data_IF_876921400135
#
_entry.id   IF_876921400135
#
_cell.length_a   1.000
_cell.length_b   1.000
_cell.length_c   1.000
_cell.angle_alpha   90.00
_cell.angle_beta   90.00
_cell.angle_gamma   90.00
#
_symmetry.space_group_name_H-M   'P 1'
#
loop_
_entity.id
_entity.type
_entity.pdbx_description
1 polymer ?
#
# COMPACT_ATOMS: atom_id res chain seq x y z
N UNK A 1 25.05 39.20 10.86
CA UNK A 1 23.64 39.02 11.41
C UNK A 1 22.76 38.85 10.96
N UNK A 2 22.38 39.45 9.42
CA UNK A 2 21.15 38.84 8.66
C UNK A 2 20.91 37.47 8.69
N UNK A 3 22.06 36.80 8.64
CA UNK A 3 22.22 35.04 8.26
C UNK A 3 22.08 34.04 9.01
N UNK A 4 21.64 35.00 10.53
CA UNK A 4 21.02 33.53 11.62
C UNK A 4 19.51 33.51 11.70
N UNK A 5 18.62 34.97 11.27
CA UNK A 5 17.15 34.61 11.17
C UNK A 5 16.72 33.53 10.41
N UNK A 6 17.06 33.65 9.11
CA UNK A 6 16.81 33.15 8.04
C UNK A 6 16.88 31.45 8.43
N UNK A 7 18.25 31.18 8.99
CA UNK A 7 18.05 29.59 9.75
C UNK A 7 16.99 29.33 10.39
N UNK A 8 16.73 30.34 11.47
CA UNK A 8 15.79 30.42 12.87
C UNK A 8 14.33 30.11 12.02
N UNK A 9 14.08 30.76 10.98
CA UNK A 9 12.61 29.93 9.72
C UNK A 9 12.82 29.18 9.49
N UNK A 10 13.45 29.01 8.93
CA UNK A 10 13.93 27.23 8.46
C UNK A 10 14.20 26.14 9.33
N UNK A 11 14.48 26.39 10.66
CA UNK A 11 14.78 25.82 11.87
C UNK A 11 13.13 25.89 12.50
N UNK A 12 12.85 27.06 12.74
CA UNK A 12 11.52 26.83 13.45
C UNK A 12 10.32 26.23 12.26
N UNK A 13 10.50 25.97 10.87
CA UNK A 13 9.88 25.62 10.30
C UNK A 13 9.49 23.87 10.26
N UNK A 14 11.23 23.52 10.47
CA UNK A 14 11.25 22.24 10.78
C UNK A 14 10.70 21.55 11.76
N UNK A 15 10.72 22.46 13.28
CA UNK A 15 10.33 22.31 14.25
C UNK A 15 9.20 21.97 14.53
N UNK A 16 8.33 23.19 13.84
CA UNK A 16 6.67 23.86 13.44
C UNK A 16 6.03 21.94 12.72
N UNK A 17 7.02 21.93 11.69
CA UNK A 17 6.39 20.49 11.32
C UNK A 17 6.79 19.26 12.22
N UNK A 18 7.62 19.42 12.96
CA UNK A 18 7.98 18.57 14.32
C UNK A 18 6.92 18.32 15.19
N UNK A 19 6.60 19.45 15.62
CA UNK A 19 5.49 19.85 16.93
C UNK A 19 4.17 19.99 16.20
N UNK A 20 3.94 20.32 14.73
CA UNK A 20 2.64 19.14 14.32
C UNK A 20 2.17 17.66 14.69
N UNK A 21 2.91 17.54 15.68
CA UNK A 21 3.79 15.99 15.75
C UNK A 21 3.41 15.70 17.12
N UNK A 22 3.43 17.39 18.23
CA UNK A 22 3.34 17.02 19.76
C UNK A 22 1.88 17.03 19.91
N UNK A 23 1.12 17.26 18.78
CA UNK A 23 -0.38 17.16 19.29
C UNK A 23 -1.26 16.52 18.51
N UNK A 24 -0.85 15.71 17.65
CA UNK A 24 -0.97 14.42 16.55
C UNK A 24 -0.46 13.48 17.27
N UNK A 25 -1.20 12.16 18.29
CA UNK A 25 -1.08 11.18 18.46
C UNK A 25 -0.03 10.07 17.89
N UNK A 26 0.76 9.61 18.87
CA UNK A 26 1.28 8.52 17.82
C UNK A 26 0.75 7.57 16.91
N UNK A 27 1.44 7.27 16.07
CA UNK A 27 0.86 6.39 14.69
C UNK A 27 0.45 4.98 15.50
N UNK A 28 0.57 4.61 16.68
CA UNK A 28 -0.02 3.65 17.56
C UNK A 28 -1.44 3.96 18.14
N UNK A 29 -1.61 5.03 17.87
CA UNK A 29 -3.26 5.65 18.19
C UNK A 29 -4.06 5.98 17.12
N UNK A 30 -4.00 5.45 15.84
CA UNK A 30 -4.89 5.74 14.66
C UNK A 30 -5.75 5.04 15.15
N UNK A 31 -6.24 5.53 16.03
CA UNK A 31 -8.45 4.41 15.79
C UNK A 31 -8.70 5.47 14.69
N UNK A 32 -8.86 4.02 14.03
CA UNK A 32 -9.77 3.91 12.61
C UNK A 32 -11.35 3.55 12.50
N UNK A 33 -12.21 4.08 14.17
CA UNK A 33 -13.18 3.92 14.22
C UNK A 33 -13.59 4.95 15.27
N UNK A 34 -13.19 6.38 15.25
CA UNK A 34 -14.22 7.15 15.85
C UNK A 34 -14.44 7.87 15.22
N UNK A 35 -16.20 7.74 15.28
CA UNK A 35 -16.80 9.01 14.71
C UNK A 35 -17.00 10.04 15.87
N UNK A 36 -16.49 11.16 15.59
CA UNK A 36 -16.60 11.86 16.31
C UNK A 36 -16.30 13.38 14.66
N UNK A 37 -17.53 14.25 15.00
CA UNK A 37 -17.30 15.21 14.01
C UNK A 37 -16.11 16.31 14.00
N UNK A 38 -16.03 16.68 13.15
CA UNK A 38 -14.64 18.19 12.88
C UNK A 38 -13.30 17.64 13.06
N UNK A 39 -12.51 16.32 12.54
CA UNK A 39 -11.41 16.20 12.37
C UNK A 39 -11.33 15.60 11.15
N UNK A 40 -10.41 16.66 10.51
CA UNK A 40 -9.61 16.41 8.84
C UNK A 40 -9.90 14.89 8.50
N UNK A 41 -10.41 14.07 8.62
CA UNK A 41 -10.34 12.27 7.81
C UNK A 41 -8.85 12.28 7.33
N UNK A 42 -8.61 12.13 7.74
CA UNK A 42 -6.48 11.30 6.87
C UNK A 42 -7.55 10.19 5.41
N UNK A 43 -7.50 10.92 4.61
CA UNK A 43 -7.51 10.52 3.36
C UNK A 43 -6.24 9.86 2.70
N UNK A 44 -6.52 8.64 2.00
CA UNK A 44 -5.03 8.49 0.79
C UNK A 44 -4.86 9.20 0.23
N UNK A 45 -5.36 9.92 -0.13
CA UNK A 45 -4.95 11.45 -1.04
C UNK A 45 -4.04 12.44 -0.22
N UNK A 46 -4.38 12.52 1.21
CA UNK A 46 -3.48 13.38 1.95
C UNK A 46 -2.35 12.55 2.41
N UNK A 47 -2.42 11.36 2.28
CA UNK A 47 -1.37 10.32 2.96
C UNK A 47 -0.26 10.24 1.62
N UNK A 48 -0.48 10.43 0.43
CA UNK A 48 0.00 9.91 -0.56
C UNK A 48 1.10 11.26 -1.11
N UNK A 49 0.42 12.75 -0.68
CA UNK A 49 0.34 13.78 -0.28
C UNK A 49 2.18 14.20 0.16
N UNK A 50 1.85 13.34 1.40
CA UNK A 50 2.63 13.49 2.75
C UNK A 50 3.72 12.75 2.32
N UNK A 51 4.17 11.39 1.75
CA UNK A 51 4.95 10.49 1.38
C UNK A 51 6.09 11.29 0.17
N UNK A 52 5.12 12.05 -0.43
CA UNK A 52 5.75 12.92 -1.83
C UNK A 52 6.60 14.25 -0.81
N UNK A 53 5.88 14.91 0.18
CA UNK A 53 6.47 16.15 0.72
C UNK A 53 7.57 15.31 1.27
N UNK A 54 7.78 14.15 1.99
CA UNK A 54 9.01 13.30 2.55
C UNK A 54 10.06 13.24 1.72
N UNK A 55 9.47 13.04 0.43
CA UNK A 55 10.89 12.24 -0.20
C UNK A 55 11.45 13.68 -1.05
N UNK A 56 10.56 14.91 -1.03
CA UNK A 56 10.97 15.91 -1.39
C UNK A 56 11.66 16.53 -0.22
N UNK A 57 11.76 16.30 0.87
CA UNK A 57 13.29 16.67 2.09
C UNK A 57 13.73 15.78 2.30
N UNK A 58 13.80 14.47 1.97
CA UNK A 58 15.00 13.48 2.16
C UNK A 58 15.94 13.79 1.05
N UNK A 59 15.20 14.06 -0.72
CA UNK A 59 16.02 14.18 -1.40
C UNK A 59 16.87 15.74 -1.73
N UNK A 60 16.29 16.31 -1.03
CA UNK A 60 16.64 17.80 -1.46
C UNK A 60 16.67 18.76 -0.09
N UNK A 61 15.75 18.97 0.80
CA UNK A 61 15.73 19.82 1.80
C UNK A 61 16.93 19.69 2.75
N UNK A 62 16.99 18.39 3.18
CA UNK A 62 17.90 17.62 4.31
C UNK A 62 19.20 18.34 3.58
N UNK A 63 19.49 17.86 2.27
CA UNK A 63 20.95 18.11 2.14
C UNK A 63 21.41 19.79 2.53
N UNK A 64 20.64 20.58 1.59
CA UNK A 64 20.69 21.90 1.76
C UNK A 64 20.62 22.07 3.06
N UNK A 65 19.81 22.22 4.08
CA UNK A 65 20.47 22.20 5.58
C UNK A 65 21.44 21.82 6.09
N UNK A 66 21.89 20.65 5.65
CA UNK A 66 23.60 20.04 5.99
C UNK A 66 24.39 20.52 5.64
N UNK A 67 24.58 21.43 4.45
CA UNK A 67 25.09 21.92 3.50
C UNK A 67 25.79 23.32 4.89
N UNK A 68 24.41 24.48 4.58
CA UNK A 68 24.76 25.17 5.20
C UNK A 68 24.76 24.78 7.17
N UNK A 69 24.40 23.94 7.42
CA UNK A 69 24.81 23.79 9.34
C UNK A 69 26.54 23.67 8.94
N UNK A 70 27.07 22.90 7.80
CA UNK A 70 28.93 22.65 7.96
C UNK A 70 29.64 24.18 7.59
N UNK A 71 28.48 25.15 6.39
CA UNK A 71 29.11 26.11 6.18
C UNK A 71 29.25 27.15 7.71
N UNK A 72 27.98 26.98 8.54
CA UNK A 72 28.08 27.66 9.76
C UNK A 72 29.08 26.88 10.96
N UNK A 73 29.91 26.12 10.54
CA UNK A 73 31.00 25.37 11.58
C UNK A 73 29.75 24.64 12.75
N UNK A 74 28.80 24.38 11.91
CA UNK A 74 28.22 23.21 13.07
C UNK A 74 28.97 21.71 13.13
N UNK A 75 29.60 21.62 14.32
CA UNK A 75 30.72 20.49 14.93
C UNK A 75 30.37 19.43 14.57
N UNK A 76 28.84 18.64 14.52
CA UNK A 76 27.78 17.52 14.43
C UNK A 76 27.12 17.35 13.15
N UNK A 77 27.15 18.31 12.53
CA UNK A 77 26.04 19.09 11.02
C UNK A 77 26.19 17.26 10.60
N UNK A 78 27.44 16.48 10.14
CA UNK A 78 26.93 15.39 9.66
C UNK A 78 26.38 13.78 10.55
N UNK A 79 26.62 14.21 11.72
CA UNK A 79 25.78 13.22 12.69
C UNK A 79 23.95 13.73 12.67
N UNK A 80 24.05 14.82 12.32
CA UNK A 80 22.62 15.31 13.06
C UNK A 80 22.03 14.83 11.45
N UNK A 81 22.42 15.30 10.58
CA UNK A 81 21.90 14.67 8.82
C UNK A 81 21.50 13.41 9.02
N UNK A 82 22.97 12.89 9.50
CA UNK A 82 22.73 11.18 9.11
C UNK A 82 21.51 10.58 10.18
N UNK A 83 21.27 11.29 11.44
CA UNK A 83 20.45 10.73 12.55
C UNK A 83 18.94 11.22 11.66
N UNK A 84 18.90 12.03 10.43
CA UNK A 84 17.45 12.67 10.73
C UNK A 84 17.15 12.37 9.56
N UNK A 85 17.99 11.88 8.43
CA UNK A 85 17.49 11.53 7.02
C UNK A 85 17.52 9.99 7.72
N UNK A 86 18.18 9.16 8.69
CA UNK A 86 17.45 7.56 8.93
C UNK A 86 16.10 7.57 9.84
N UNK A 87 15.88 8.59 10.65
CA UNK A 87 14.72 8.82 10.96
C UNK A 87 13.47 9.27 9.99
N UNK A 88 13.28 10.11 8.89
CA UNK A 88 12.44 10.01 8.11
C UNK A 88 12.33 9.56 6.81
N UNK A 89 13.42 8.33 6.47
CA UNK A 89 13.22 7.19 6.00
C UNK A 89 12.33 6.50 6.31
N UNK A 90 12.52 6.31 7.59
CA UNK A 90 11.58 4.86 8.47
C UNK A 90 10.36 6.00 8.64
N UNK A 91 10.03 6.88 8.49
CA UNK A 91 8.53 7.16 8.44
C UNK A 91 7.92 7.11 7.19
N UNK A 92 8.84 7.95 6.14
CA UNK A 92 8.17 7.02 4.73
C UNK A 92 7.58 6.00 4.59
N UNK A 93 8.98 5.33 4.81
CA UNK A 93 8.57 3.61 4.81
C UNK A 93 6.83 2.86 5.90
N UNK A 94 7.31 3.67 6.79
CA UNK A 94 6.00 3.84 7.79
C UNK A 94 4.49 4.26 7.04
N UNK A 95 4.57 5.61 6.42
CA UNK A 95 3.57 6.01 5.85
C UNK A 95 2.81 5.24 4.66
N UNK A 96 4.34 4.72 3.60
CA UNK A 96 4.05 3.68 2.41
C UNK A 96 3.27 2.69 3.35
N UNK A 97 3.67 1.87 4.05
CA UNK A 97 3.15 0.57 4.64
C UNK A 97 1.69 1.32 5.07
N UNK A 98 1.52 2.21 5.92
CA UNK A 98 -0.50 2.67 5.96
C UNK A 98 -0.92 2.56 4.98
N UNK A 99 -0.54 3.02 3.71
CA UNK A 99 -1.56 3.16 2.45
C UNK A 99 -1.66 1.73 2.20
N UNK A 100 -0.69 0.75 1.90
CA UNK A 100 -0.31 -0.38 1.22
C UNK A 100 -1.67 -0.94 1.93
N UNK A 101 -1.58 -1.10 3.85
CA UNK A 101 -2.97 -1.40 4.00
C UNK A 101 -4.39 -1.22 4.10
N UNK A 102 -4.67 -0.06 4.00
CA UNK A 102 -5.67 0.99 3.61
C UNK A 102 -6.49 0.03 2.55
N UNK A 103 -4.98 0.08 1.19
CA UNK A 103 -5.89 -0.42 0.33
C UNK A 103 -5.96 -2.00 0.39
N UNK A 104 -4.99 -2.71 0.81
CA UNK A 104 -5.22 -3.94 1.09
C UNK A 104 -6.75 -4.61 1.12
N UNK A 105 -6.56 -3.57 2.77
CA UNK A 105 -8.27 -4.43 3.46
C UNK A 105 -9.53 -3.93 2.48
N UNK A 106 -8.76 -3.29 1.55
CA UNK A 106 -10.47 -3.35 0.71
C UNK A 106 -10.52 -4.53 -0.36
N UNK A 107 -9.61 -5.00 -0.92
CA UNK A 107 -9.11 -6.44 -1.35
C UNK A 107 -9.24 -7.58 -0.18
N UNK A 108 -9.26 -7.80 1.11
CA UNK A 108 -9.61 -8.71 1.93
C UNK A 108 -11.51 -8.66 2.09
N UNK A 109 -11.85 -7.96 2.18
CA UNK A 109 -13.43 -7.66 2.33
C UNK A 109 -13.83 -8.20 1.25
N UNK A 110 -13.74 -8.21 -0.05
CA UNK A 110 -14.36 -8.54 -1.38
C UNK A 110 -13.86 -10.16 -1.57
N UNK A 111 -12.30 -10.51 -1.11
CA UNK A 111 -11.73 -11.53 -1.14
C UNK A 111 -12.86 -12.99 -0.20
N UNK A 112 -13.00 -12.08 1.08
CA UNK A 112 -13.68 -12.91 2.01
C UNK A 112 -15.45 -13.09 2.01
N UNK A 113 -15.99 -12.60 0.42
CA UNK A 113 -17.42 -12.60 0.19
C UNK A 113 -17.10 -13.85 -0.97
N UNK A 114 -16.03 -14.43 -1.34
CA UNK A 114 -15.92 -15.18 -2.42
C UNK A 114 -16.61 -16.70 -1.87
N UNK A 115 -17.60 -17.16 -2.40
CA UNK A 115 -18.74 -17.81 -1.51
C UNK A 115 -19.49 -18.73 -2.95
N UNK A 116 -19.34 -18.41 -3.82
CA UNK A 116 -19.62 -19.21 -5.24
C UNK A 116 -21.35 -19.57 -4.65
N UNK A 117 -21.66 -19.19 -3.46
CA UNK A 117 -23.56 -19.57 -3.95
C UNK A 117 -24.56 -18.97 -5.39
N UNK A 118 -24.16 -18.54 -5.71
CA UNK A 118 -24.10 -17.62 -7.20
C UNK A 118 -23.06 -17.84 -8.37
N UNK A 119 -23.44 -18.66 -8.81
CA UNK A 119 -22.25 -19.22 -10.07
C UNK A 119 -22.83 -18.47 -11.32
N UNK A 120 -22.18 -17.04 -12.16
CA UNK A 120 -22.51 -16.33 -13.03
C UNK A 120 -22.33 -17.66 -14.38
N UNK A 121 -23.17 -17.41 -15.18
CA UNK A 121 -23.40 -18.25 -16.73
C UNK A 121 -22.39 -17.41 -17.49
N UNK A 122 -21.20 -17.83 -17.56
CA UNK A 122 -20.36 -17.64 -18.79
C UNK A 122 -19.28 -16.41 -18.43
N UNK A 123 -19.29 -15.88 -17.21
CA UNK A 123 -18.63 -14.81 -16.73
C UNK A 123 -18.10 -15.03 -15.86
N UNK A 124 -16.95 -14.00 -15.37
CA UNK A 124 -15.87 -13.98 -14.23
C UNK A 124 -17.32 -13.67 -13.14
N UNK A 125 -16.88 -14.15 -11.61
CA UNK A 125 -17.74 -13.40 -10.31
C UNK A 125 -17.32 -12.59 -10.05
N UNK A 126 -18.55 -11.90 -9.42
CA UNK A 126 -18.59 -10.17 -9.17
C UNK A 126 -17.11 -10.08 -8.54
N UNK A 127 -17.37 -11.03 -6.78
CA UNK A 127 -16.11 -10.55 -5.84
C UNK A 127 -14.80 -10.64 -7.20
N UNK A 128 -14.35 -11.33 -7.97
CA UNK A 128 -13.17 -11.10 -8.98
C UNK A 128 -13.01 -9.78 -9.67
N UNK A 129 -14.13 -9.65 -10.42
CA UNK A 129 -14.53 -7.98 -11.08
C UNK A 129 -14.27 -7.35 -9.89
N UNK A 130 -14.98 -6.92 -9.08
CA UNK A 130 -14.68 -6.18 -7.73
C UNK A 130 -13.01 -5.87 -7.63
N UNK A 131 -12.13 -6.69 -7.22
CA UNK A 131 -10.68 -6.89 -7.18
C UNK A 131 -10.05 -6.56 -8.05
N UNK A 132 -10.32 -6.54 -9.41
CA UNK A 132 -10.10 -6.25 -10.61
C UNK A 132 -10.39 -4.05 -10.88
N UNK A 133 -11.13 -4.18 -10.28
CA UNK A 133 -11.69 -2.64 -10.20
C UNK A 133 -10.49 -2.10 -9.43
N UNK A 134 -10.66 -2.17 -8.01
CA UNK A 134 -10.09 -2.08 -6.78
C UNK A 134 -8.56 -1.68 -7.57
N UNK A 135 -7.44 -2.69 -8.18
CA UNK A 135 -6.37 -2.49 -8.59
C UNK A 135 -6.28 -1.25 -9.32
N UNK A 136 -7.28 -0.80 -10.24
CA UNK A 136 -7.51 0.04 -11.49
C UNK A 136 -7.88 1.39 -10.65
N UNK A 137 -8.74 1.42 -9.53
CA UNK A 137 -8.67 2.63 -8.88
C UNK A 137 -7.60 2.94 -8.01
N UNK A 138 -7.16 1.97 -7.33
CA UNK A 138 -5.40 2.17 -6.59
C UNK A 138 -4.47 2.27 -7.81
N UNK A 139 -4.29 2.37 -8.98
CA UNK A 139 -3.50 2.62 -10.20
C UNK A 139 -3.34 4.20 -10.70
N UNK A 140 -5.19 4.06 -10.58
CA UNK A 140 -5.20 5.60 -10.93
C UNK A 140 -5.09 6.90 -10.14
N UNK A 141 -5.34 6.40 -8.45
CA UNK A 141 -5.21 7.30 -7.66
C UNK A 141 -3.39 7.73 -7.42
N UNK A 142 -2.51 6.58 -7.58
CA UNK A 142 -1.45 6.28 -7.51
C UNK A 142 -0.49 7.19 -8.33
N UNK A 143 -1.13 6.76 -9.79
CA UNK A 143 -0.71 7.83 -11.32
C UNK A 143 -0.40 9.28 -11.15
N UNK A 144 -1.81 9.70 -10.23
CA UNK A 144 -2.60 10.63 -10.16
C UNK A 144 -1.55 11.39 -9.10
N UNK A 145 -1.11 10.81 -8.06
CA UNK A 145 -0.99 11.58 -6.71
C UNK A 145 0.81 11.29 -6.15
N UNK A 146 1.44 10.39 -6.27
CA UNK A 146 2.85 9.48 -6.50
C UNK A 146 3.07 8.30 -7.79
N UNK A 147 2.97 8.77 -8.94
CA UNK A 147 3.52 7.76 -9.53
C UNK A 147 4.61 6.97 -9.55
N UNK A 148 5.78 7.38 -8.74
CA UNK A 148 6.41 6.77 -8.31
C UNK A 148 6.73 5.43 -7.58
N UNK A 149 5.56 5.58 -6.55
CA UNK A 149 4.79 4.73 -5.91
C UNK A 149 4.51 3.10 -6.65
N UNK A 150 3.68 3.48 -7.97
CA UNK A 150 2.97 2.86 -8.45
C UNK A 150 2.86 1.19 -7.97
N UNK A 151 3.84 0.40 -8.44
CA UNK A 151 5.09 -0.29 -8.56
C UNK A 151 4.86 -1.08 -7.23
N UNK A 152 5.73 -0.73 -6.20
CA UNK A 152 5.51 -0.43 -5.08
C UNK A 152 4.68 -1.00 -4.52
N UNK A 153 3.11 -0.35 -4.30
CA UNK A 153 2.44 -0.18 -3.37
C UNK A 153 1.32 -1.26 -4.60
N UNK A 154 1.62 -1.43 -5.89
CA UNK A 154 0.34 -2.38 -6.43
C UNK A 154 0.96 -3.73 -5.97
N UNK A 155 2.35 -3.78 -6.36
CA UNK A 155 2.57 -5.05 -5.94
C UNK A 155 2.62 -5.73 -4.73
N UNK A 156 2.61 -4.67 -3.61
CA UNK A 156 2.52 -5.49 -2.09
C UNK A 156 0.72 -6.01 -2.45
N UNK A 157 0.09 -4.81 -2.85
CA UNK A 157 -1.57 -5.02 -2.39
C UNK A 157 -1.98 -6.24 -3.14
N UNK A 158 -1.06 -6.66 -4.47
CA UNK A 158 -2.21 -7.83 -4.91
C UNK A 158 -1.39 -8.89 -4.75
N UNK A 159 -0.24 -8.95 -4.39
CA UNK A 159 0.43 -10.27 -4.13
C UNK A 159 -0.35 -10.82 -2.27
N UNK A 160 -0.76 -9.54 -1.25
CA UNK A 160 -1.37 -9.91 -0.73
C UNK A 160 -2.96 -10.73 -0.99
N UNK A 161 -3.56 -9.69 -2.02
CA UNK A 161 -4.81 -10.32 -2.69
C UNK A 161 -4.85 -12.08 -2.93
N UNK A 162 -3.87 -12.04 -4.00
CA UNK A 162 -3.64 -14.18 -4.21
C UNK A 162 -3.32 -14.30 -3.05
N UNK A 163 -2.37 -14.12 -2.27
CA UNK A 163 -2.53 -15.23 -1.05
C UNK A 163 -3.57 -15.22 0.00
N UNK A 164 -4.10 -14.04 -0.11
CA UNK A 164 -5.81 -14.29 1.03
C UNK A 164 -6.45 -14.80 -0.34
N UNK A 165 -6.90 -15.08 -0.84
CA UNK A 165 -7.31 -15.45 -1.97
C UNK A 165 -7.56 -16.66 -2.04
N UNK A 166 -6.21 -17.45 -1.96
CA UNK A 166 -5.51 -18.92 -2.13
C UNK A 166 -5.96 -19.68 -1.30
N UNK A 167 -5.66 -19.04 0.03
CA UNK A 167 -6.30 -19.44 1.32
C UNK A 167 -7.45 -19.39 2.03
N UNK A 168 -8.27 -18.60 1.62
CA UNK A 168 -9.72 -19.15 1.65
C UNK A 168 -10.35 -19.44 0.35
N UNK A 169 -9.78 -19.89 -0.88
CA UNK A 169 -10.49 -20.95 -1.32
C UNK A 169 -9.83 -22.07 -0.98
N UNK A 170 -8.68 -22.49 -0.32
CA UNK A 170 -7.66 -23.74 -0.22
C UNK A 170 -8.71 -24.39 1.16
N UNK A 171 -9.31 -23.28 1.86
CA UNK A 171 -9.97 -23.63 3.26
C UNK A 171 -11.17 -24.68 2.95
N UNK A 172 -11.93 -25.04 1.89
CA UNK A 172 -12.86 -25.50 1.35
C UNK A 172 -12.68 -26.24 -0.04
N UNK A 173 -13.06 -27.25 0.48
CA UNK A 173 -13.04 -28.33 -1.33
C UNK A 173 -14.49 -27.78 -1.85
N UNK A 174 -14.30 -27.55 -3.24
CA UNK A 174 -15.84 -27.31 -4.17
C UNK A 174 -16.54 -28.24 -4.02
N UNK A 175 -17.45 -27.39 -3.98
CA UNK A 175 -19.28 -28.52 -3.27
C UNK A 175 -19.82 -28.84 -4.82
N UNK A 176 -19.18 -28.53 -5.99
CA UNK A 176 -19.56 -28.66 -7.88
C UNK A 176 -18.45 -28.75 -8.38
N UNK A 177 -18.81 -29.44 -9.47
CA UNK A 177 -17.39 -29.30 -10.78
C UNK A 177 -17.99 -28.08 -11.33
N UNK A 178 -19.05 -27.75 -11.62
CA UNK A 178 -19.37 -25.98 -12.18
C UNK A 178 -18.54 -25.35 -10.97
N UNK A 179 -18.46 -25.16 -9.56
CA UNK A 179 -17.90 -24.29 -8.41
C UNK A 179 -16.44 -24.52 -9.06
N UNK A 180 -15.95 -25.85 -9.06
CA UNK A 180 -14.45 -26.25 -9.23
C UNK A 180 -14.05 -25.68 -11.01
N UNK A 181 -14.85 -25.55 -11.73
CA UNK A 181 -14.63 -24.70 -13.44
C UNK A 181 -14.21 -23.14 -12.69
N UNK A 182 -15.47 -22.75 -11.87
CA UNK A 182 -15.84 -21.02 -11.63
C UNK A 182 -14.11 -20.46 -10.85
N UNK A 183 -14.10 -21.70 -10.15
CA UNK A 183 -12.85 -21.05 -9.18
C UNK A 183 -11.26 -21.34 -10.63
N UNK A 184 -11.69 -21.83 -11.44
CA UNK A 184 -10.56 -21.86 -12.34
C UNK A 184 -10.42 -20.74 -13.23
N UNK A 185 -11.87 -20.49 -14.02
CA UNK A 185 -12.07 -19.28 -14.72
C UNK A 185 -11.68 -18.15 -13.75
N UNK A 186 -11.96 -17.49 -12.53
CA UNK A 186 -11.93 -16.57 -11.74
C UNK A 186 -10.52 -16.26 -11.69
N UNK A 187 -9.66 -17.17 -11.01
CA UNK A 187 -8.60 -17.24 -11.13
C UNK A 187 -7.47 -16.74 -12.38
N UNK A 188 -8.35 -17.68 -13.28
CA UNK A 188 -7.18 -17.34 -14.18
C UNK A 188 -7.52 -15.89 -14.84
N UNK A 189 -8.64 -14.97 -15.05
CA UNK A 189 -9.11 -13.72 -14.87
C UNK A 189 -8.41 -12.99 -14.49
N UNK A 190 -8.07 -13.27 -12.80
CA UNK A 190 -7.48 -12.27 -11.88
C UNK A 190 -5.72 -12.49 -12.04
N UNK A 191 -4.98 -13.21 -12.69
CA UNK A 191 -3.60 -13.65 -13.29
C UNK A 191 -3.54 -13.16 -14.79
N UNK A 192 -4.95 -12.78 -14.97
CA UNK A 192 -4.27 -12.38 -16.76
C UNK A 192 -4.32 -10.90 -16.22
N UNK A 193 -5.04 -10.33 -15.62
CA UNK A 193 -5.35 -8.96 -15.47
C UNK A 193 -4.51 -8.51 -14.13
N UNK A 194 -3.82 -9.07 -13.09
CA UNK A 194 -3.23 -8.23 -12.04
C UNK A 194 -1.79 -9.13 -12.45
N UNK A 195 -1.37 -10.29 -13.18
CA UNK A 195 -0.19 -10.99 -12.87
C UNK A 195 1.46 -10.72 -13.39
N UNK A 196 1.11 -8.91 -13.85
CA UNK A 196 1.95 -8.11 -13.64
C UNK A 196 2.70 -7.80 -12.84
N UNK A 197 1.91 -8.10 -11.26
CA UNK A 197 2.26 -7.51 -10.29
C UNK A 197 2.81 -8.41 -9.14
N UNK A 198 2.53 -9.62 -9.80
CA UNK A 198 2.72 -10.98 -8.20
C UNK A 198 4.28 -11.48 -8.51
N UNK A 199 4.74 -12.18 -7.84
CA UNK A 199 6.53 -12.67 -7.81
C UNK A 199 6.26 -13.88 -8.70
N UNK A 200 7.12 -14.56 -8.22
CA UNK A 200 7.28 -16.34 -8.69
C UNK A 200 6.33 -16.93 -7.96
N UNK A 201 6.66 -16.83 -6.76
CA UNK A 201 6.22 -17.45 -5.64
C UNK A 201 4.95 -17.66 -5.73
N UNK A 202 3.81 -16.76 -5.79
CA UNK A 202 2.39 -17.02 -5.83
C UNK A 202 2.18 -17.35 -7.05
N UNK A 203 3.07 -16.69 -8.62
CA UNK A 203 2.45 -17.44 -10.17
C UNK A 203 2.53 -19.03 -9.44
N UNK A 204 3.52 -19.82 -9.03
CA UNK A 204 3.87 -20.84 -8.82
C UNK A 204 2.54 -21.32 -7.84
N UNK A 205 2.16 -20.77 -6.86
CA UNK A 205 1.23 -21.15 -6.24
C UNK A 205 -0.60 -21.14 -6.95
N UNK A 206 -0.35 -20.50 -7.66
CA UNK A 206 -1.70 -20.18 -8.43
C UNK A 206 -2.13 -21.43 -9.32
N UNK A 207 -0.48 -21.40 -10.30
CA UNK A 207 -0.55 -22.50 -11.20
C UNK A 207 -0.89 -24.19 -10.44
N UNK A 208 0.08 -24.41 -9.16
CA UNK A 208 -0.14 -25.92 -7.82
C UNK A 208 -1.42 -25.83 -7.58
N UNK A 209 -2.13 -24.58 -7.22
CA UNK A 209 -3.99 -24.70 -6.86
C UNK A 209 -5.14 -25.22 -8.43
N UNK A 210 -4.10 -24.42 -9.28
CA UNK A 210 -5.25 -24.77 -10.85
C UNK A 210 -5.36 -26.51 -10.96
N UNK A 211 -3.67 -26.70 -10.92
CA UNK A 211 -3.46 -28.03 -11.13
C UNK A 211 -4.28 -29.05 -10.60
N UNK A 212 -4.07 -28.86 -8.78
CA UNK A 212 -5.17 -29.71 -8.25
C UNK A 212 -6.77 -29.43 -8.63
N UNK A 213 -6.94 -28.25 -9.25
CA UNK A 213 -8.72 -28.28 -9.37
C UNK A 213 -8.90 -29.51 -10.94
N UNK A 214 -8.17 -29.16 -11.56
CA UNK A 214 -7.76 -29.65 -12.79
C UNK A 214 -8.10 -31.37 -13.05
N UNK A 215 -6.44 -31.78 -12.20
CA UNK A 215 -6.88 -33.02 -11.50
C UNK A 215 -8.38 -34.17 -10.91
N UNK A 216 -8.38 -32.89 -10.27
CA UNK A 216 -10.42 -33.40 -9.77
C UNK A 216 -11.83 -33.53 -11.09
N UNK A 217 -11.75 -32.58 -12.22
CA UNK A 217 -12.31 -32.71 -13.37
C UNK A 217 -11.85 -34.02 -14.00
N UNK A 218 -10.67 -34.14 -14.13
CA UNK A 218 -9.86 -35.00 -15.15
C UNK A 218 -10.60 -36.65 -14.42
N UNK A 219 -11.13 -36.77 -13.51
CA UNK A 219 -11.09 -38.05 -12.56
C UNK A 219 -12.20 -38.86 -12.03
N UNK A 220 -13.26 -37.65 -13.63
CA UNK A 220 -14.53 -38.81 -13.58
C UNK A 220 -15.21 -38.57 -14.63
#
# INVERSE_FOLDING_TARGET
MKNCSFIYDEILLFVRLLNLRADLKKPQDLDLNRKDDEKSHLTTKKLLISICNLEFILENALKNIHKRMFDCGVKYADEVYEKAKAKLSLYRQTLVRCYIMIKSSAFSSLIDSANYEYIPDDDVSDYAKEVMMCCVLQQAELELCSPQLTSECLQATVQNAFVNLLDQLEAREPASEREATQRVIDICALEQALGGFTNLETRTHVNAFRAGLVEQLDQR
#
